data_IF_528098900495
#
_entry.id   IF_528098900495
#
_cell.length_a   1.000
_cell.length_b   1.000
_cell.length_c   1.000
_cell.angle_alpha   90.00
_cell.angle_beta   90.00
_cell.angle_gamma   90.00
#
_symmetry.space_group_name_H-M   'P 1'
#
loop_
_entity.id
_entity.type
_entity.pdbx_description
1 polymer ?
#
# COMPACT_ATOMS: atom_id res chain seq x y z
N UNK A 1 -3.09 -44.24 -70.12
CA UNK A 1 -1.75 -44.18 -69.02
C UNK A 1 -2.73 -43.57 -67.68
N UNK A 2 -3.62 -44.48 -67.24
CA UNK A 2 -3.22 -44.86 -65.46
C UNK A 2 -4.77 -43.62 -65.53
N UNK A 3 -5.47 -44.48 -64.96
CA UNK A 3 -6.72 -44.35 -63.88
C UNK A 3 -7.30 -43.19 -62.82
N UNK A 4 -8.41 -42.69 -62.76
CA UNK A 4 -9.12 -42.08 -61.46
C UNK A 4 -10.42 -42.53 -61.50
N UNK A 5 -10.46 -43.49 -59.77
CA UNK A 5 -11.51 -43.38 -59.47
C UNK A 5 -12.08 -42.97 -58.04
N UNK A 6 -12.91 -41.79 -57.86
CA UNK A 6 -14.73 -42.12 -57.75
C UNK A 6 -14.61 -43.08 -56.40
N UNK A 7 -14.80 -42.16 -55.30
CA UNK A 7 -16.57 -41.99 -54.95
C UNK A 7 -17.14 -43.41 -54.22
N UNK A 8 -18.19 -43.61 -53.39
CA UNK A 8 -18.97 -43.92 -52.48
C UNK A 8 -19.46 -44.53 -50.77
N UNK A 9 -19.93 -43.93 -50.35
CA UNK A 9 -20.26 -44.21 -49.17
C UNK A 9 -21.15 -45.10 -49.13
N UNK A 10 -21.73 -45.93 -47.78
CA UNK A 10 -22.89 -45.40 -47.50
C UNK A 10 -22.71 -45.97 -46.12
N UNK A 11 -23.61 -45.49 -44.92
CA UNK A 11 -23.94 -45.45 -44.21
C UNK A 11 -25.12 -46.95 -43.50
N UNK A 12 -25.46 -47.22 -42.40
CA UNK A 12 -26.70 -47.94 -41.85
C UNK A 12 -26.24 -49.79 -41.22
N UNK A 13 -26.08 -50.01 -40.33
CA UNK A 13 -27.25 -50.61 -40.12
C UNK A 13 -27.63 -50.47 -38.04
N UNK A 14 -29.14 -50.51 -38.21
CA UNK A 14 -29.28 -50.23 -37.07
C UNK A 14 -29.29 -50.76 -35.34
N UNK A 15 -29.86 -50.27 -34.41
CA UNK A 15 -29.81 -50.38 -32.98
C UNK A 15 -30.75 -51.90 -32.29
N UNK A 16 -30.54 -52.57 -31.23
CA UNK A 16 -31.28 -52.82 -30.36
C UNK A 16 -31.63 -51.80 -28.84
N UNK A 17 -32.36 -51.61 -28.75
CA UNK A 17 -32.89 -51.32 -27.01
C UNK A 17 -32.99 -52.39 -26.17
N UNK A 18 -32.60 -51.67 -25.23
CA UNK A 18 -33.23 -52.60 -23.67
C UNK A 18 -32.24 -53.01 -22.74
N UNK A 19 -32.06 -52.32 -21.55
CA UNK A 19 -32.01 -53.07 -20.34
C UNK A 19 -31.19 -52.08 -19.22
N UNK A 20 -31.87 -51.52 -18.35
CA UNK A 20 -31.29 -50.91 -16.92
C UNK A 20 -30.06 -50.41 -16.83
N UNK A 21 -30.25 -48.82 -16.35
CA UNK A 21 -29.50 -48.89 -15.35
C UNK A 21 -29.66 -49.28 -13.94
N UNK A 22 -28.92 -49.37 -12.75
CA UNK A 22 -27.83 -48.45 -12.44
C UNK A 22 -27.09 -49.23 -11.22
N UNK A 23 -26.03 -49.40 -11.37
CA UNK A 23 -25.48 -49.67 -9.87
C UNK A 23 -23.78 -49.59 -10.31
N UNK A 24 -22.97 -48.44 -10.16
CA UNK A 24 -21.64 -48.56 -9.09
C UNK A 24 -21.33 -46.83 -9.60
N UNK A 25 -22.41 -45.75 -8.24
CA UNK A 25 -21.31 -45.83 -7.14
C UNK A 25 -20.12 -45.06 -7.75
N UNK A 26 -19.63 -43.94 -7.86
CA UNK A 26 -18.40 -43.49 -7.78
C UNK A 26 -18.77 -41.87 -7.20
N UNK A 27 -19.55 -41.90 -6.05
CA UNK A 27 -18.38 -40.87 -5.34
C UNK A 27 -18.80 -39.44 -5.34
N UNK A 28 -19.18 -38.99 -4.41
CA UNK A 28 -19.48 -37.46 -3.74
C UNK A 28 -19.09 -36.50 -5.00
N UNK A 29 -20.29 -36.17 -5.39
CA UNK A 29 -19.72 -34.57 -5.19
C UNK A 29 -20.03 -33.22 -4.64
N UNK A 30 -18.75 -33.37 -3.85
CA UNK A 30 -18.42 -32.24 -2.96
C UNK A 30 -18.21 -31.44 -3.29
N UNK A 31 -19.22 -30.70 -3.68
CA UNK A 31 -19.21 -29.30 -4.05
C UNK A 31 -17.96 -28.23 -3.27
N UNK A 32 -16.67 -28.78 -3.43
CA UNK A 32 -15.85 -28.29 -2.44
C UNK A 32 -15.77 -26.60 -2.83
N UNK A 33 -15.91 -25.48 -2.02
CA UNK A 33 -15.86 -24.25 -2.09
C UNK A 33 -14.27 -24.01 -2.24
N UNK A 34 -14.44 -23.60 -3.70
CA UNK A 34 -13.36 -22.91 -4.02
C UNK A 34 -12.53 -21.61 -2.90
N UNK A 35 -11.98 -21.77 -1.98
CA UNK A 35 -11.38 -20.93 -1.31
C UNK A 35 -10.50 -19.89 -2.08
N UNK A 36 -11.03 -19.49 -3.03
CA UNK A 36 -9.68 -17.97 -3.42
C UNK A 36 -8.96 -17.17 -2.25
N UNK A 37 -8.13 -17.53 -1.87
CA UNK A 37 -7.50 -16.83 -1.16
C UNK A 37 -6.89 -16.02 -1.64
N UNK A 38 -7.35 -14.76 -1.18
CA UNK A 38 -6.64 -13.59 -2.11
C UNK A 38 -5.93 -12.64 -0.94
N UNK A 39 -4.37 -12.66 -1.32
CA UNK A 39 -3.50 -12.43 -0.13
C UNK A 39 -3.10 -11.04 -0.95
N UNK A 40 -4.13 -10.30 -0.05
CA UNK A 40 -3.61 -8.51 0.15
C UNK A 40 -2.86 -7.99 0.79
N UNK A 41 -1.99 -7.63 0.28
CA UNK A 41 -1.01 -7.54 0.59
C UNK A 41 -0.89 -6.03 0.80
N UNK A 42 -0.66 -5.48 2.49
CA UNK A 42 -1.21 -3.51 2.52
C UNK A 42 0.67 -3.07 3.01
N UNK A 43 0.93 -2.58 2.14
CA UNK A 43 2.67 -2.09 2.90
C UNK A 43 2.26 -0.56 3.32
N UNK A 44 2.19 -0.84 4.94
CA UNK A 44 1.96 0.02 5.64
C UNK A 44 3.41 1.18 5.54
N UNK A 45 3.60 1.98 4.79
CA UNK A 45 4.56 2.77 4.76
C UNK A 45 4.23 4.21 5.58
N UNK A 46 5.33 3.80 6.76
CA UNK A 46 5.33 4.76 7.83
C UNK A 46 5.63 5.88 7.34
N UNK A 47 4.60 7.10 6.83
CA UNK A 47 5.27 8.43 6.34
C UNK A 47 5.84 9.05 7.69
N UNK A 48 7.55 9.57 7.48
CA UNK A 48 8.40 10.25 8.05
C UNK A 48 7.57 11.57 8.25
N UNK A 49 7.95 12.14 9.92
CA UNK A 49 6.87 13.33 9.91
C UNK A 49 7.54 14.52 9.85
N UNK A 50 8.15 15.08 8.09
CA UNK A 50 8.63 15.73 7.56
C UNK A 50 8.21 17.37 8.49
N UNK A 51 6.50 17.73 8.66
CA UNK A 51 6.27 18.88 9.66
C UNK A 51 6.97 19.10 10.82
N UNK A 52 7.89 18.35 11.73
CA UNK A 52 8.74 18.13 12.77
C UNK A 52 9.78 18.76 12.52
N UNK A 53 10.69 18.57 11.07
CA UNK A 53 11.96 18.99 10.88
C UNK A 53 11.78 20.39 10.55
N UNK A 54 10.98 20.61 9.48
CA UNK A 54 10.50 22.02 9.31
C UNK A 54 10.09 23.06 10.54
N UNK A 55 9.37 22.34 11.41
CA UNK A 55 9.05 23.41 12.22
C UNK A 55 11.09 23.38 13.43
N UNK A 56 11.41 22.41 13.35
CA UNK A 56 12.41 23.16 14.41
C UNK A 56 13.84 23.85 13.35
N UNK A 57 13.46 23.62 11.90
CA UNK A 57 14.66 24.44 11.15
C UNK A 57 14.33 25.78 11.07
N UNK A 58 12.90 26.40 11.08
CA UNK A 58 12.19 27.39 10.66
C UNK A 58 12.24 27.99 12.34
N UNK A 59 12.12 27.41 13.42
CA UNK A 59 12.91 27.52 14.83
C UNK A 59 13.68 28.10 14.97
N UNK A 60 14.99 27.42 14.50
CA UNK A 60 16.60 27.36 14.59
C UNK A 60 16.94 28.30 13.87
N UNK A 61 15.90 28.80 12.80
CA UNK A 61 16.24 30.05 11.52
C UNK A 61 16.00 31.22 12.55
N UNK A 62 14.88 31.12 12.56
CA UNK A 62 14.19 32.43 13.60
C UNK A 62 15.12 33.25 14.79
N UNK A 63 15.67 31.80 15.53
CA UNK A 63 16.77 32.37 16.60
C UNK A 63 18.05 32.68 16.23
N UNK A 64 18.91 31.68 15.06
CA UNK A 64 19.07 32.77 14.53
C UNK A 64 19.79 33.97 13.87
N UNK A 65 18.54 34.36 13.24
CA UNK A 65 17.90 35.48 12.57
C UNK A 65 17.92 36.43 14.13
N UNK A 66 17.18 36.46 15.62
CA UNK A 66 17.08 37.26 15.99
C UNK A 66 18.53 37.30 16.90
N UNK A 67 19.14 36.77 17.20
CA UNK A 67 20.69 36.86 17.88
C UNK A 67 21.63 37.41 16.73
N UNK A 68 21.59 37.10 15.26
CA UNK A 68 22.60 38.34 14.69
C UNK A 68 21.83 39.63 14.54
N UNK A 69 20.61 39.90 14.27
CA UNK A 69 19.96 41.23 14.37
C UNK A 69 20.26 41.67 16.12
N UNK A 70 20.07 40.96 16.83
CA UNK A 70 20.43 41.67 18.14
C UNK A 70 22.13 41.88 18.49
N UNK A 71 22.73 41.37 17.31
CA UNK A 71 24.40 41.78 17.18
C UNK A 71 24.16 42.85 16.67
N UNK A 72 23.81 43.56 16.05
CA UNK A 72 23.40 44.80 14.95
C UNK A 72 23.32 45.98 15.37
N UNK A 73 23.62 47.23 15.33
CA UNK A 73 23.43 49.02 16.05
C UNK A 73 22.06 48.83 15.36
N UNK A 74 21.10 48.91 16.16
CA UNK A 74 19.91 49.22 15.46
C UNK A 74 19.37 50.71 15.63
N UNK A 75 18.95 50.74 14.42
CA UNK A 75 18.27 52.05 14.34
C UNK A 75 17.11 52.37 14.96
N UNK A 76 17.08 53.63 15.72
CA UNK A 76 16.05 54.25 16.86
C UNK A 76 14.49 54.61 15.60
N UNK A 77 15.24 55.04 14.44
CA UNK A 77 14.07 55.23 13.64
C UNK A 77 13.28 53.95 13.28
N UNK A 78 13.64 52.85 12.92
CA UNK A 78 13.18 51.65 12.41
C UNK A 78 13.07 50.45 13.72
N UNK A 79 13.69 50.56 14.86
CA UNK A 79 13.60 49.63 15.99
C UNK A 79 13.72 48.48 15.71
N UNK A 80 13.68 47.61 16.55
CA UNK A 80 14.18 46.30 16.59
C UNK A 80 13.42 45.58 15.86
N UNK A 81 12.22 45.50 16.55
CA UNK A 81 11.13 44.66 15.68
C UNK A 81 10.94 44.93 14.88
N UNK A 82 10.99 45.74 13.89
CA UNK A 82 10.84 46.03 12.67
C UNK A 82 12.30 45.17 11.81
N UNK A 83 12.72 45.32 12.04
CA UNK A 83 14.28 44.95 11.61
C UNK A 83 14.25 43.40 11.63
N UNK A 84 14.21 42.93 13.11
CA UNK A 84 14.16 41.63 13.14
C UNK A 84 13.34 41.27 12.20
N UNK A 85 12.12 41.32 12.44
CA UNK A 85 10.54 40.92 11.35
C UNK A 85 11.14 40.82 10.14
N UNK A 86 11.49 42.04 9.75
CA UNK A 86 12.62 42.14 8.19
C UNK A 86 13.34 40.63 7.69
N UNK A 87 14.45 40.55 8.56
CA UNK A 87 15.53 39.45 8.26
C UNK A 87 14.87 38.37 8.57
N UNK A 88 13.66 37.91 9.22
CA UNK A 88 12.78 36.64 9.67
C UNK A 88 12.19 36.33 8.95
N UNK A 89 11.76 37.02 7.63
CA UNK A 89 10.78 36.62 6.41
C UNK A 89 12.06 35.95 5.64
N UNK A 90 13.02 35.72 5.53
CA UNK A 90 14.24 34.98 5.04
C UNK A 90 14.41 34.08 5.68
N UNK A 91 14.94 34.93 7.09
CA UNK A 91 15.64 33.50 8.22
C UNK A 91 15.01 32.31 8.10
N UNK A 92 13.72 32.80 8.30
CA UNK A 92 13.05 31.56 9.31
C UNK A 92 12.52 30.41 7.76
N UNK A 93 12.25 31.43 6.58
CA UNK A 93 12.33 30.02 5.39
C UNK A 93 13.41 29.27 5.02
N UNK A 94 14.38 29.96 4.96
CA UNK A 94 15.90 29.40 4.52
C UNK A 94 16.48 28.57 5.74
N UNK A 95 15.54 28.48 7.33
CA UNK A 95 15.97 27.60 8.15
C UNK A 95 15.14 26.65 8.19
N UNK A 96 13.67 26.39 7.60
CA UNK A 96 12.88 25.80 7.14
C UNK A 96 13.10 24.75 6.04
N UNK A 97 13.71 25.72 4.93
CA UNK A 97 14.56 24.56 3.65
C UNK A 97 15.33 23.94 4.23
N UNK A 98 16.19 24.41 5.32
CA UNK A 98 17.22 23.31 5.22
C UNK A 98 16.99 22.57 6.16
N UNK A 99 15.73 22.84 7.21
CA UNK A 99 15.13 21.38 7.79
C UNK A 99 14.03 20.40 7.31
N UNK A 100 13.88 20.80 6.06
CA UNK A 100 12.93 19.95 5.17
C UNK A 100 14.31 19.58 4.40
N UNK A 101 15.03 19.48 4.30
CA UNK A 101 16.28 18.82 3.58
C UNK A 101 16.56 18.07 4.64
N UNK A 102 17.04 18.54 5.69
CA UNK A 102 17.89 17.32 6.51
C UNK A 102 16.50 16.14 7.21
N UNK A 103 15.21 16.61 6.92
CA UNK A 103 14.26 15.61 7.11
C UNK A 103 13.90 14.61 6.24
N UNK A 104 14.79 15.03 4.18
CA UNK A 104 14.86 13.99 3.63
C UNK A 104 15.89 13.46 4.07
N UNK A 105 16.77 13.70 4.37
CA UNK A 105 18.09 12.92 3.94
C UNK A 105 18.05 11.96 5.16
N UNK A 106 17.41 12.54 6.43
CA UNK A 106 17.15 11.43 7.31
C UNK A 106 16.28 10.32 7.40
N UNK A 107 15.00 10.46 6.22
CA UNK A 107 13.97 9.66 5.74
C UNK A 107 14.98 8.54 4.95
N UNK A 108 15.98 9.05 4.28
CA UNK A 108 15.78 8.07 3.24
C UNK A 108 16.88 7.58 3.93
N UNK A 109 17.87 7.93 4.93
CA UNK A 109 18.47 6.54 5.74
C UNK A 109 17.55 5.68 6.73
N UNK A 110 16.57 6.01 7.11
CA UNK A 110 16.02 5.72 8.04
C UNK A 110 15.15 4.31 7.24
N UNK A 111 14.41 4.98 5.85
CA UNK A 111 13.94 4.01 4.73
C UNK A 111 14.80 2.75 4.74
N UNK A 112 16.18 2.90 4.42
CA UNK A 112 17.28 2.29 3.97
C UNK A 112 17.42 1.31 5.00
N UNK A 113 17.30 1.86 6.70
CA UNK A 113 17.57 0.69 7.09
C UNK A 113 16.45 -0.03 7.86
N UNK A 114 15.21 0.16 7.80
CA UNK A 114 13.95 -0.21 7.97
C UNK A 114 13.88 -1.77 7.09
N UNK A 115 14.65 -1.88 6.25
CA UNK A 115 14.80 -3.48 5.35
C UNK A 115 15.15 -4.13 6.44
N UNK A 116 15.72 -3.82 7.31
CA UNK A 116 16.57 -4.93 8.07
C UNK A 116 15.37 -5.32 8.98
N UNK A 117 14.51 -5.30 9.43
CA UNK A 117 13.50 -5.58 10.09
C UNK A 117 12.54 -6.65 9.61
N UNK A 118 12.68 -7.66 9.82
CA UNK A 118 11.66 -8.66 9.41
C UNK A 118 9.81 -8.79 10.18
N UNK A 119 9.10 -7.84 9.32
CA UNK A 119 8.15 -7.99 10.43
C UNK A 119 6.89 -9.54 10.32
N UNK A 120 7.27 -10.29 10.68
CA UNK A 120 5.87 -11.58 11.09
C UNK A 120 4.85 -11.31 10.70
N UNK A 121 3.89 -10.90 10.73
CA UNK A 121 2.17 -10.42 10.43
C UNK A 121 1.75 -11.97 10.03
N UNK A 122 1.13 -12.65 11.43
CA UNK A 122 0.23 -13.34 11.82
C UNK A 122 -1.01 -12.80 11.84
N UNK A 123 -1.79 -12.52 10.63
CA UNK A 123 -3.39 -12.28 10.69
C UNK A 123 -4.05 -13.75 11.02
N UNK A 124 -4.70 -14.07 11.91
CA UNK A 124 -5.77 -15.22 12.16
C UNK A 124 -7.17 -14.49 11.92
N UNK A 125 -8.32 -15.19 10.70
CA UNK A 125 -9.46 -14.85 10.31
C UNK A 125 -10.06 -15.32 11.03
N UNK A 126 -11.17 -15.48 12.41
CA UNK A 126 -11.89 -15.65 13.06
C UNK A 126 -12.91 -16.38 12.43
N UNK A 127 -13.53 -17.58 12.67
CA UNK A 127 -14.52 -18.25 12.02
C UNK A 127 -15.99 -18.01 11.72
N UNK A 128 -16.42 -18.35 10.98
CA UNK A 128 -17.86 -17.41 10.60
C UNK A 128 -18.92 -18.44 11.83
N UNK A 129 -19.18 -17.96 12.35
CA UNK A 129 -20.48 -18.49 13.52
C UNK A 129 -21.54 -18.79 12.33
N UNK A 130 -21.61 -19.71 11.79
CA UNK A 130 -23.00 -20.26 11.31
C UNK A 130 -24.45 -20.72 12.71
N UNK A 131 -24.14 -19.35 12.84
CA UNK A 131 -25.56 -19.19 13.61
C UNK A 131 -27.14 -19.20 12.85
N UNK A 132 -27.27 -20.32 12.08
CA UNK A 132 -28.66 -20.60 11.59
C UNK A 132 -28.88 -21.72 12.68
N UNK A 133 -29.53 -21.14 13.62
CA UNK A 133 -30.33 -22.40 14.72
C UNK A 133 -31.54 -22.49 13.94
N UNK A 134 -31.69 -23.54 13.55
CA UNK A 134 -32.51 -24.66 13.58
C UNK A 134 -33.24 -25.13 14.84
N UNK A 135 -34.38 -23.72 14.79
CA UNK A 135 -35.32 -24.34 15.60
C UNK A 135 -36.82 -24.52 14.84
N UNK A 136 -37.41 -25.73 14.21
CA UNK A 136 -38.47 -26.47 14.47
C UNK A 136 -39.31 -26.34 14.74
N UNK A 137 -40.66 -26.03 13.80
CA UNK A 137 -41.90 -26.68 14.35
C UNK A 137 -42.64 -27.61 15.47
#
# INVERSE_FOLDING_TARGET
MTDKPAQGAPNETEPPARAAEPAEAEEAEHDEPQVLISESRVTVRRAPKYPRFIILGAGLGAIITYIGTAALPVDPEVGFAALFGYFALIGVPVGAALGAIAAIVLDAIATRRAKEFDAERTTVDAPAEDLEGDLED
#
